data_IF_105091895067
#
_entry.id   IF_105091895067
#
_cell.length_a   1.000
_cell.length_b   1.000
_cell.length_c   1.000
_cell.angle_alpha   90.00
_cell.angle_beta   90.00
_cell.angle_gamma   90.00
#
_symmetry.space_group_name_H-M   'P 1'
#
loop_
_entity.id
_entity.type
_entity.pdbx_description
1 polymer ?
#
# COMPACT_ATOMS: atom_id res chain seq x y z
N UNK A 1 -16.80 12.20 29.16
CA UNK A 1 -15.09 12.12 28.16
C UNK A 1 -15.50 10.97 27.27
N UNK A 2 -14.97 11.03 25.81
CA UNK A 2 -14.88 9.90 25.15
C UNK A 2 -13.40 9.02 25.68
N UNK A 3 -14.10 7.73 25.11
CA UNK A 3 -13.01 6.96 25.57
C UNK A 3 -11.65 6.99 24.62
N UNK A 4 -10.60 6.61 25.29
CA UNK A 4 -8.95 6.92 24.33
C UNK A 4 -8.45 6.07 24.93
N UNK A 5 -7.26 5.76 23.76
CA UNK A 5 -6.04 4.58 23.57
C UNK A 5 -5.01 5.17 23.41
N UNK A 6 -4.11 5.48 24.45
CA UNK A 6 -2.91 5.91 24.88
C UNK A 6 -1.87 4.84 25.20
N UNK A 7 -0.64 5.34 24.08
CA UNK A 7 0.05 4.32 23.95
C UNK A 7 1.23 5.18 24.38
N UNK A 8 2.16 5.09 25.71
CA UNK A 8 3.91 5.74 26.02
C UNK A 8 4.78 5.33 25.64
N UNK A 9 5.59 6.11 25.59
CA UNK A 9 6.59 5.43 25.67
C UNK A 9 7.80 5.91 27.19
N UNK A 10 8.33 4.33 27.55
CA UNK A 10 9.37 4.77 28.75
C UNK A 10 10.62 4.72 28.55
N UNK A 11 11.00 6.11 29.43
CA UNK A 11 12.54 7.18 28.88
C UNK A 11 13.62 5.83 29.17
N UNK A 12 13.92 4.83 28.00
CA UNK A 12 15.27 4.46 27.85
C UNK A 12 15.55 3.89 26.03
N UNK A 13 14.89 4.16 25.09
CA UNK A 13 15.17 3.82 24.56
C UNK A 13 15.71 5.03 23.44
N UNK A 14 16.31 5.41 22.61
CA UNK A 14 17.41 6.02 21.55
C UNK A 14 16.12 5.52 20.14
N UNK A 15 14.80 6.17 20.08
CA UNK A 15 14.07 5.94 18.71
C UNK A 15 13.23 5.01 19.18
N UNK A 16 11.65 5.38 19.03
CA UNK A 16 10.63 4.09 19.08
C UNK A 16 9.84 4.71 17.85
N UNK A 17 9.44 3.12 17.51
CA UNK A 17 8.33 3.49 15.85
C UNK A 17 7.07 2.14 16.77
N UNK A 18 5.87 2.86 16.79
CA UNK A 18 4.21 2.55 17.09
C UNK A 18 4.09 2.21 15.85
N UNK A 19 3.72 0.51 16.11
CA UNK A 19 2.89 0.32 14.61
C UNK A 19 1.58 0.06 15.69
N UNK A 20 -0.13 0.23 14.98
CA UNK A 20 -0.70 -0.04 15.01
C UNK A 20 -2.05 -0.27 14.10
N UNK A 21 -2.51 -1.45 13.91
CA UNK A 21 -3.36 -2.11 13.05
C UNK A 21 -4.73 -2.08 13.25
N UNK A 22 -5.53 -1.68 12.64
CA UNK A 22 -7.01 -0.85 12.66
C UNK A 22 -7.68 -1.87 11.82
N UNK A 23 -8.56 -2.96 11.91
CA UNK A 23 -9.30 -3.10 11.06
C UNK A 23 -10.97 -2.79 11.44
N UNK A 24 -11.17 -1.99 10.31
CA UNK A 24 -13.00 -2.14 10.21
C UNK A 24 -13.66 -3.29 9.50
N UNK A 25 -14.55 -4.23 10.81
CA UNK A 25 -14.81 -4.91 10.14
C UNK A 25 -16.81 -5.55 10.86
N UNK A 26 -17.52 -6.20 10.18
CA UNK A 26 -18.53 -6.08 9.80
C UNK A 26 -19.19 -7.70 10.31
N UNK A 27 -18.92 -8.21 11.54
CA UNK A 27 -19.15 -9.27 12.27
C UNK A 27 -17.68 -9.60 13.09
N UNK A 28 -17.48 -11.06 12.21
CA UNK A 28 -16.00 -11.11 13.33
C UNK A 28 -14.35 -10.55 12.35
N UNK A 29 -13.63 -10.67 13.00
CA UNK A 29 -12.18 -10.04 12.92
C UNK A 29 -11.69 -10.80 11.91
N UNK A 30 -10.85 -10.39 10.73
CA UNK A 30 -10.17 -11.37 9.92
C UNK A 30 -8.48 -11.43 10.45
N UNK A 31 -8.18 -10.47 10.98
CA UNK A 31 -7.44 -10.72 11.95
C UNK A 31 -7.19 -11.39 13.07
N UNK A 32 -6.66 -12.80 12.70
CA UNK A 32 -6.32 -13.59 14.15
C UNK A 32 -5.16 -13.18 14.90
N UNK A 33 -3.98 -12.84 14.50
CA UNK A 33 -2.46 -12.34 14.82
C UNK A 33 -1.46 -11.22 14.63
N UNK A 34 -1.03 -10.66 15.00
CA UNK A 34 -0.32 -9.43 14.66
C UNK A 34 1.22 -9.54 15.94
N UNK A 35 2.26 -10.24 14.70
CA UNK A 35 3.52 -10.26 15.32
C UNK A 35 4.68 -9.11 14.58
N UNK A 36 5.44 -9.07 15.39
CA UNK A 36 6.85 -8.18 15.42
C UNK A 36 7.76 -8.95 14.52
N UNK A 37 8.01 -10.07 13.62
CA UNK A 37 9.25 -10.73 13.30
C UNK A 37 10.24 -10.33 12.52
N UNK A 38 10.88 -9.25 13.07
CA UNK A 38 11.77 -8.11 13.00
C UNK A 38 11.61 -6.72 13.54
N UNK A 39 12.91 -6.28 14.26
CA UNK A 39 13.28 -4.98 14.93
C UNK A 39 14.61 -5.01 15.51
N UNK A 40 14.92 -3.56 14.96
CA UNK A 40 16.30 -3.33 14.69
C UNK A 40 16.60 -1.57 15.20
N UNK A 41 16.54 -0.96 16.34
CA UNK A 41 15.94 0.29 16.66
C UNK A 41 14.58 0.83 16.35
N UNK A 42 14.52 1.75 15.09
CA UNK A 42 13.21 2.20 14.56
C UNK A 42 12.90 1.55 13.64
N UNK A 43 13.33 0.58 13.60
CA UNK A 43 12.77 -0.21 11.96
C UNK A 43 12.21 -1.66 12.35
N UNK A 44 11.22 -2.15 11.63
CA UNK A 44 10.22 -2.93 12.22
C UNK A 44 10.10 -3.59 10.80
N UNK A 45 9.23 -4.80 10.72
CA UNK A 45 8.55 -5.67 10.17
C UNK A 45 7.36 -6.30 11.24
N UNK A 46 6.17 -6.30 10.93
CA UNK A 46 4.97 -6.83 11.21
C UNK A 46 4.67 -7.77 10.71
N UNK A 47 3.82 -9.10 11.02
CA UNK A 47 3.63 -10.01 10.24
C UNK A 47 1.85 -10.03 10.81
N UNK A 48 1.25 -9.75 9.85
CA UNK A 48 -0.46 -9.31 10.35
C UNK A 48 -0.89 -11.04 9.45
N UNK A 49 -1.48 -11.97 10.73
CA UNK A 49 -2.06 -13.10 9.73
C UNK A 49 -3.94 -12.59 9.55
N UNK A 50 -3.67 -13.36 8.64
CA UNK A 50 -5.56 -13.85 9.14
C UNK A 50 -5.75 -15.36 8.31
N UNK A 51 -7.07 -15.59 8.18
CA UNK A 51 -7.19 -17.59 7.39
C UNK A 51 -7.15 -17.27 6.08
N UNK A 52 -6.97 -16.51 5.30
CA UNK A 52 -6.75 -16.31 4.03
C UNK A 52 -5.29 -15.49 3.44
N UNK A 53 -4.60 -14.97 4.62
CA UNK A 53 -3.67 -13.79 4.25
C UNK A 53 -3.07 -13.83 5.02
N UNK A 54 -1.72 -13.36 5.06
CA UNK A 54 -0.91 -12.89 5.86
C UNK A 54 0.57 -11.98 5.01
N UNK A 55 0.27 -10.63 5.82
CA UNK A 55 0.75 -9.44 5.43
C UNK A 55 1.77 -9.13 6.21
N UNK A 56 2.83 -8.68 5.60
CA UNK A 56 4.41 -8.32 6.22
C UNK A 56 4.57 -6.58 6.12
N UNK A 57 4.10 -5.89 6.74
CA UNK A 57 4.35 -4.76 6.78
C UNK A 57 5.41 -3.49 7.63
N UNK A 58 5.84 -3.45 6.66
CA UNK A 58 7.68 -2.79 7.13
C UNK A 58 7.94 -1.29 7.30
N UNK A 59 8.65 -0.50 7.50
CA UNK A 59 8.75 0.51 8.38
C UNK A 59 10.56 0.46 8.62
N UNK A 60 11.11 1.76 7.75
CA UNK A 60 12.29 2.08 8.21
C UNK A 60 13.29 3.61 7.83
N UNK A 61 13.98 3.81 8.68
CA UNK A 61 14.40 5.41 8.59
C UNK A 61 15.62 4.94 7.52
N UNK A 62 16.17 4.12 6.83
CA UNK A 62 17.36 4.02 6.41
C UNK A 62 17.14 3.11 4.92
N UNK A 63 16.85 3.78 3.51
CA UNK A 63 16.80 3.80 2.49
C UNK A 63 17.71 2.45 2.09
N UNK A 64 19.19 2.65 2.74
CA UNK A 64 19.72 1.68 2.21
C UNK A 64 20.09 0.33 3.16
N UNK A 65 19.33 0.23 4.18
CA UNK A 65 19.47 -0.27 5.20
C UNK A 65 18.48 -2.22 4.87
N UNK A 66 19.00 -3.17 4.92
CA UNK A 66 18.45 -4.66 4.48
C UNK A 66 18.34 -5.42 5.24
N UNK A 67 17.05 -6.03 5.55
CA UNK A 67 16.86 -6.84 6.82
C UNK A 67 15.90 -7.95 6.21
N UNK A 68 15.90 -9.06 7.05
CA UNK A 68 15.44 -10.33 6.84
C UNK A 68 14.60 -10.54 7.68
N UNK A 69 13.46 -11.20 7.81
CA UNK A 69 12.22 -11.43 8.58
C UNK A 69 13.01 -13.16 9.36
N UNK A 70 13.10 -13.09 10.81
CA UNK A 70 13.68 -14.18 11.67
C UNK A 70 12.26 -15.49 11.64
N UNK A 71 11.61 -15.28 10.58
CA UNK A 71 10.52 -16.30 10.36
C UNK A 71 10.31 -17.02 9.22
N UNK A 72 10.15 -18.46 9.07
CA UNK A 72 10.52 -19.32 8.05
C UNK A 72 9.98 -18.81 6.88
N UNK A 73 9.58 -17.44 6.66
CA UNK A 73 9.19 -17.47 5.08
C UNK A 73 10.18 -16.52 4.35
N UNK A 74 11.54 -15.57 5.22
CA UNK A 74 12.70 -15.35 4.30
C UNK A 74 12.17 -14.18 3.52
N UNK A 75 11.43 -13.17 3.70
CA UNK A 75 11.22 -11.97 3.23
C UNK A 75 12.29 -10.70 3.95
N UNK A 76 12.93 -10.52 2.85
CA UNK A 76 14.37 -9.24 2.76
C UNK A 76 13.45 -8.13 2.43
N UNK A 77 13.46 -7.20 2.92
CA UNK A 77 13.49 -6.34 2.30
C UNK A 77 14.29 -4.59 2.67
N UNK A 78 14.29 -4.10 1.71
CA UNK A 78 15.11 -3.04 1.56
C UNK A 78 14.25 -1.53 1.02
N UNK A 79 14.30 -0.77 1.80
CA UNK A 79 13.75 0.43 1.19
C UNK A 79 13.05 1.34 2.79
N UNK A 80 12.53 2.45 2.73
CA UNK A 80 11.62 3.09 3.67
C UNK A 80 10.34 2.66 4.24
N UNK A 81 9.41 2.31 3.95
CA UNK A 81 8.22 1.52 4.00
C UNK A 81 7.42 0.45 2.78
N UNK A 82 6.64 -0.05 3.52
CA UNK A 82 5.79 -1.01 2.54
C UNK A 82 4.92 -2.22 3.10
N UNK A 83 4.31 -3.25 2.10
CA UNK A 83 3.99 -4.33 2.77
C UNK A 83 3.89 -5.57 1.59
N UNK A 84 4.06 -6.47 2.32
CA UNK A 84 3.67 -7.68 1.39
C UNK A 84 2.38 -8.90 1.81
N UNK A 85 1.28 -9.21 1.01
CA UNK A 85 0.43 -9.17 1.39
C UNK A 85 0.94 -11.33 0.41
N UNK A 86 0.76 -12.06 1.56
CA UNK A 86 0.99 -13.63 0.90
C UNK A 86 -0.54 -14.28 0.83
N UNK A 87 -0.56 -15.38 0.40
CA UNK A 87 -1.98 -16.27 0.11
C UNK A 87 -1.81 -17.48 -0.53
N UNK A 88 -2.08 -18.42 0.44
CA UNK A 88 -1.81 -19.77 0.04
C UNK A 88 -0.21 -19.53 0.09
N UNK A 89 0.80 -19.02 0.68
CA UNK A 89 2.22 -19.05 0.95
C UNK A 89 2.95 -18.23 -0.23
N UNK A 90 2.02 -18.16 -1.28
CA UNK A 90 2.55 -17.07 -2.41
C UNK A 90 2.36 -15.73 -2.25
N UNK A 91 3.51 -14.74 -2.75
CA UNK A 91 3.01 -13.40 -2.89
C UNK A 91 1.66 -13.22 -3.82
N UNK A 92 1.13 -12.06 -3.41
CA UNK A 92 -0.07 -11.77 -3.81
C UNK A 92 -0.46 -10.10 -4.32
N UNK A 93 0.16 -9.62 -3.22
CA UNK A 93 0.25 -8.22 -3.10
C UNK A 93 1.17 -7.42 -2.83
N UNK A 94 2.01 -6.56 -2.90
CA UNK A 94 3.14 -5.81 -2.71
C UNK A 94 3.59 -4.05 -2.45
N UNK A 95 3.70 -3.69 -2.35
CA UNK A 95 4.13 -2.39 -1.90
C UNK A 95 5.74 -2.27 -1.17
N UNK A 96 6.79 -1.11 -1.82
CA UNK A 96 7.82 -0.71 -1.16
C UNK A 96 7.91 0.57 -1.68
N UNK A 97 8.52 1.30 -1.00
CA UNK A 97 9.07 2.69 -1.46
C UNK A 97 10.72 2.85 -1.01
N UNK A 98 11.23 3.28 -1.99
CA UNK A 98 12.41 3.72 -2.14
C UNK A 98 13.24 2.02 -2.05
N UNK A 99 12.79 1.08 -2.10
CA UNK A 99 14.03 0.05 -2.36
C UNK A 99 13.35 -1.12 -2.97
N UNK A 100 13.80 -2.61 -2.05
CA UNK A 100 13.30 -3.76 -2.84
C UNK A 100 12.80 -4.72 -2.25
N UNK A 101 11.95 -5.64 -2.24
CA UNK A 101 11.44 -6.92 -1.49
C UNK A 101 12.28 -8.00 -2.01
N UNK A 102 12.34 -9.07 -2.03
CA UNK A 102 12.74 -10.33 -1.58
C UNK A 102 12.09 -11.37 -0.82
N UNK A 103 11.27 -12.50 -1.69
CA UNK A 103 11.00 -13.77 -1.16
C UNK A 103 11.64 -15.12 -1.48
N UNK A 104 12.18 -15.75 -1.05
CA UNK A 104 13.30 -16.87 -0.93
C UNK A 104 14.09 -16.34 -1.65
N UNK A 105 15.03 -15.11 -1.51
CA UNK A 105 15.82 -14.55 -2.18
C UNK A 105 15.44 -13.99 -4.05
N UNK A 106 14.77 -14.39 -4.24
CA UNK A 106 13.46 -14.14 -5.25
C UNK A 106 13.14 -12.30 -5.54
N UNK A 107 13.77 -11.36 -5.85
CA UNK A 107 13.40 -10.16 -6.14
C UNK A 107 11.72 -10.00 -6.83
N UNK A 108 10.89 -9.47 -6.12
CA UNK A 108 9.15 -9.70 -6.14
C UNK A 108 9.09 -8.09 -6.19
N UNK A 109 9.61 -7.45 -5.97
CA UNK A 109 9.19 -6.38 -6.04
C UNK A 109 10.60 -5.30 -6.03
N UNK A 110 10.58 -4.53 -7.00
CA UNK A 110 11.85 -3.28 -7.09
C UNK A 110 10.74 -2.32 -7.55
N UNK A 111 11.13 -0.58 -6.95
CA UNK A 111 10.97 0.43 -7.32
C UNK A 111 12.26 1.04 -8.62
N UNK A 112 11.48 1.44 -9.36
CA UNK A 112 10.58 2.41 -10.03
C UNK A 112 9.56 1.61 -10.06
N UNK A 113 8.00 2.29 -9.78
CA UNK A 113 6.70 2.34 -10.59
C UNK A 113 6.55 3.17 -11.60
N UNK A 114 5.38 2.32 -12.06
CA UNK A 114 4.91 3.43 -13.42
C UNK A 114 3.75 4.16 -12.41
N UNK A 115 4.32 5.40 -11.84
CA UNK A 115 3.29 6.39 -11.12
C UNK A 115 3.23 7.69 -12.39
N UNK A 116 1.61 7.70 -12.35
CA UNK A 116 0.92 8.46 -13.20
C UNK A 116 0.03 9.48 -12.76
N UNK A 117 0.07 10.91 -12.90
CA UNK A 117 -0.30 11.55 -11.78
C UNK A 117 -1.75 11.78 -12.45
N UNK A 118 -3.08 11.70 -11.28
CA UNK A 118 -4.57 12.18 -11.82
C UNK A 118 -4.56 13.37 -13.11
N UNK A 119 -5.36 12.96 -13.62
CA UNK A 119 -5.93 13.84 -14.86
C UNK A 119 -7.76 14.21 -14.09
N UNK A 120 -8.50 13.16 -13.89
CA UNK A 120 -9.35 13.74 -13.86
C UNK A 120 -9.70 11.93 -12.93
N UNK A 121 -11.12 12.41 -11.53
CA UNK A 121 -11.75 11.17 -10.68
C UNK A 121 -12.89 11.20 -11.04
N UNK A 122 -13.59 10.47 -11.09
CA UNK A 122 -15.14 10.24 -10.92
C UNK A 122 -15.46 9.02 -10.17
N UNK A 123 -15.77 9.30 -8.47
CA UNK A 123 -15.56 8.60 -7.84
C UNK A 123 -17.87 8.31 -7.73
N UNK A 124 -17.73 6.81 -7.64
CA UNK A 124 -19.63 6.90 -7.35
C UNK A 124 -18.99 5.86 -5.61
N UNK A 125 -20.66 5.45 -5.61
CA UNK A 125 -20.26 4.42 -4.32
C UNK A 125 -20.07 2.72 -4.29
N UNK A 126 -20.34 2.46 -5.61
CA UNK A 126 -19.85 0.56 -6.04
C UNK A 126 -18.83 0.71 -6.93
N UNK A 127 -18.78 1.65 -7.56
CA UNK A 127 -17.49 2.26 -8.63
C UNK A 127 -16.86 3.42 -8.62
N UNK A 128 -15.55 3.40 -8.84
CA UNK A 128 -14.79 4.80 -9.58
C UNK A 128 -14.17 4.42 -10.28
N UNK A 129 -13.56 5.61 -11.28
CA UNK A 129 -13.44 5.70 -12.08
C UNK A 129 -12.24 6.88 -12.29
N UNK A 130 -10.77 6.61 -12.98
CA UNK A 130 -9.70 7.25 -12.32
C UNK A 130 -9.18 7.82 -13.99
N UNK A 131 -9.09 8.80 -14.34
CA UNK A 131 -7.86 8.95 -15.53
C UNK A 131 -6.57 9.74 -15.02
N UNK A 132 -5.33 9.14 -15.89
CA UNK A 132 -4.02 9.38 -15.41
C UNK A 132 -3.82 10.30 -16.44
N UNK A 133 -2.54 10.45 -16.28
CA UNK A 133 -1.56 11.15 -17.48
C UNK A 133 -0.75 10.24 -17.70
N UNK A 134 -0.32 9.17 -18.74
CA UNK A 134 0.10 8.13 -19.14
C UNK A 134 0.77 8.35 -20.38
N UNK A 135 1.67 9.26 -20.83
CA UNK A 135 2.06 9.31 -22.19
C UNK A 135 3.08 8.17 -22.54
N UNK A 136 3.45 7.55 -21.88
CA UNK A 136 4.57 6.69 -22.50
C UNK A 136 3.61 5.05 -22.40
N UNK A 137 2.60 5.40 -21.84
CA UNK A 137 1.55 3.66 -22.07
C UNK A 137 2.02 2.45 -21.21
N UNK A 138 2.49 2.95 -20.14
CA UNK A 138 2.84 1.96 -19.22
C UNK A 138 1.85 1.40 -18.03
N UNK A 139 0.40 2.17 -17.91
CA UNK A 139 -0.17 2.50 -17.15
C UNK A 139 -1.27 0.90 -17.62
N UNK A 140 -1.17 -0.17 -17.58
CA UNK A 140 -2.03 -1.10 -18.07
C UNK A 140 -2.46 -1.89 -17.46
N UNK A 141 -3.11 -2.16 -15.68
CA UNK A 141 -3.19 -2.51 -15.17
C UNK A 141 -4.38 -4.08 -15.70
N UNK A 142 -4.11 -5.55 -15.09
CA UNK A 142 -4.55 -6.32 -15.29
C UNK A 142 -5.99 -6.08 -14.77
N UNK A 143 -7.23 -7.04 -14.96
CA UNK A 143 -8.56 -7.15 -14.45
C UNK A 143 -7.99 -7.78 -12.70
N UNK A 144 -8.93 -7.18 -11.75
CA UNK A 144 -8.39 -7.87 -10.45
C UNK A 144 -7.12 -7.45 -10.14
N UNK A 145 -6.43 -6.98 -10.66
CA UNK A 145 -4.84 -6.12 -9.81
C UNK A 145 -5.20 -5.01 -9.08
N UNK A 146 -4.22 -5.12 -8.02
CA UNK A 146 -4.60 -3.79 -7.17
C UNK A 146 -3.79 -2.51 -7.78
N UNK A 147 -4.06 -1.48 -8.23
CA UNK A 147 -3.23 -0.09 -8.05
C UNK A 147 -3.21 0.17 -6.89
N UNK A 148 -2.32 1.06 -6.62
CA UNK A 148 -2.05 2.11 -5.88
C UNK A 148 -1.98 3.64 -5.82
N UNK A 149 -3.19 4.07 -4.58
CA UNK A 149 -3.32 5.79 -5.15
C UNK A 149 -2.26 5.98 -3.95
N UNK A 150 -1.11 6.63 -3.91
CA UNK A 150 -0.32 7.07 -3.18
C UNK A 150 -0.98 8.48 -3.13
N UNK A 151 -1.00 9.03 -1.61
CA UNK A 151 -1.64 10.25 -1.22
C UNK A 151 -0.07 10.72 0.01
N UNK A 152 -0.21 12.25 0.09
CA UNK A 152 1.06 12.71 0.78
C UNK A 152 1.74 11.94 1.80
N UNK A 153 0.95 11.04 2.84
CA UNK A 153 1.56 10.18 3.71
C UNK A 153 0.65 9.49 4.14
N UNK A 154 -0.37 8.86 2.94
CA UNK A 154 -0.95 7.41 2.97
C UNK A 154 -1.27 6.95 1.44
N UNK A 155 -1.18 5.47 1.36
CA UNK A 155 -1.07 5.25 0.44
C UNK A 155 -2.61 3.87 0.12
N UNK A 156 -3.22 3.76 -0.36
CA UNK A 156 -4.66 3.29 -0.43
C UNK A 156 -4.56 1.90 -1.68
N UNK A 157 -4.89 0.83 -1.38
CA UNK A 157 -5.34 -0.22 -2.64
C UNK A 157 -6.74 -0.52 -3.19
N UNK A 158 -6.87 -0.31 -4.43
CA UNK A 158 -8.07 -0.82 -5.25
C UNK A 158 -8.20 -1.35 -6.57
N UNK A 159 -8.85 -2.13 -6.31
CA UNK A 159 -9.02 -3.25 -7.37
C UNK A 159 -9.32 -2.96 -8.43
N UNK A 160 -8.99 -3.41 -9.42
CA UNK A 160 -9.32 -2.65 -11.13
C UNK A 160 -10.27 -3.77 -11.33
N UNK A 161 -11.29 -3.24 -11.86
CA UNK A 161 -12.51 -3.64 -12.89
C UNK A 161 -12.30 -4.22 -14.16
N UNK A 162 -11.23 -2.73 -15.07
CA UNK A 162 -11.20 -2.42 -16.40
C UNK A 162 -10.52 -1.76 -16.38
N UNK A 163 -9.69 -1.61 -17.34
CA UNK A 163 -9.04 -0.16 -17.74
C UNK A 163 -9.13 0.14 -19.57
N UNK A 164 -8.88 1.57 -20.12
CA UNK A 164 -8.82 1.39 -21.10
C UNK A 164 -7.96 2.53 -21.56
N UNK A 165 -6.96 2.45 -22.60
CA UNK A 165 -6.46 3.75 -22.92
C UNK A 165 -6.63 4.92 -24.21
N UNK A 166 -6.66 5.95 -24.20
CA UNK A 166 -7.20 7.24 -24.84
C UNK A 166 -5.99 7.98 -25.00
N UNK A 167 -4.97 8.00 -26.36
CA UNK A 167 -3.58 8.61 -26.51
C UNK A 167 -2.42 8.63 -25.01
N UNK A 168 -2.53 9.78 -24.90
CA UNK A 168 -1.44 9.94 -23.84
C UNK A 168 -2.18 9.50 -22.36
N UNK A 169 -3.43 9.37 -22.37
CA UNK A 169 -4.25 9.37 -20.86
C UNK A 169 -4.71 7.61 -20.84
N UNK A 170 -4.39 7.09 -19.52
CA UNK A 170 -5.10 6.30 -19.16
C UNK A 170 -6.69 6.07 -18.12
N UNK A 171 -7.47 5.65 -18.35
CA UNK A 171 -9.06 5.37 -17.64
C UNK A 171 -8.50 4.16 -16.81
N UNK A 172 -8.89 4.26 -15.50
CA UNK A 172 -9.04 2.75 -14.91
C UNK A 172 -10.71 2.60 -14.17
N UNK A 173 -10.94 2.07 -14.55
CA UNK A 173 -11.88 1.56 -13.34
C UNK A 173 -11.70 0.84 -11.94
N UNK A 174 -12.17 1.19 -11.21
CA UNK A 174 -11.94 0.62 -9.89
C UNK A 174 -13.00 0.62 -8.80
N UNK A 175 -13.10 -0.82 -8.36
CA UNK A 175 -14.35 -1.62 -7.11
C UNK A 175 -14.44 -0.40 -6.22
N UNK A 176 -15.32 -0.27 -5.52
CA UNK A 176 -15.14 0.98 -4.82
C UNK A 176 -15.60 2.38 -4.62
N UNK A 177 -15.94 3.03 -3.78
CA UNK A 177 -15.56 4.79 -3.60
C UNK A 177 -14.23 5.36 -3.28
N UNK A 178 -13.17 6.18 -3.65
CA UNK A 178 -12.53 6.58 -3.27
C UNK A 178 -12.02 7.21 -2.29
N UNK A 179 -13.17 7.93 -2.07
CA UNK A 179 -13.11 8.57 -0.75
C UNK A 179 -12.94 9.48 -0.69
N UNK A 180 -12.32 10.12 -1.40
CA UNK A 180 -11.87 12.01 -2.10
C UNK A 180 -12.17 12.24 -3.31
N UNK A 181 -12.30 13.49 -3.27
CA UNK A 181 -12.49 14.52 -4.05
C UNK A 181 -11.44 14.87 -5.09
N UNK A 182 -11.81 15.19 -6.03
CA UNK A 182 -10.06 15.66 -6.82
C UNK A 182 -10.67 17.22 -7.65
N UNK A 183 -9.79 17.81 -7.49
CA UNK A 183 -9.85 19.00 -8.07
C UNK A 183 -8.96 19.27 -9.07
N UNK A 184 -9.09 18.92 -10.35
CA UNK A 184 -7.94 19.20 -11.33
C UNK A 184 -7.34 20.25 -11.74
N UNK A 185 -8.63 21.61 -11.77
CA UNK A 185 -7.40 22.60 -11.97
C UNK A 185 -6.22 23.00 -10.67
N UNK A 186 -5.90 22.31 -9.72
CA UNK A 186 -5.40 22.20 -8.83
C UNK A 186 -4.33 20.66 -8.75
N UNK A 187 -4.93 19.83 -9.58
CA UNK A 187 -4.07 18.68 -9.00
C UNK A 187 -4.12 18.20 -8.34
N UNK A 188 -4.51 18.42 -7.18
CA UNK A 188 -4.83 18.06 -5.97
C UNK A 188 -6.57 17.49 -5.31
N UNK A 189 -5.92 16.85 -4.59
CA UNK A 189 -7.11 15.53 -3.78
C UNK A 189 -7.54 15.81 -2.46
N UNK A 190 -8.68 16.26 -1.86
CA UNK A 190 -9.09 16.36 -0.93
C UNK A 190 -9.99 15.14 -0.14
N UNK A 191 -9.45 14.87 0.59
CA UNK A 191 -9.89 13.04 1.65
C UNK A 191 -10.61 14.25 2.98
N UNK A 192 -11.58 13.42 3.24
CA UNK A 192 -11.96 13.90 4.53
C UNK A 192 -12.49 13.02 5.16
N UNK A 193 -11.90 12.20 6.69
CA UNK A 193 -11.91 11.52 7.29
C UNK A 193 -12.38 11.62 8.44
N UNK A 194 -13.22 11.07 9.03
CA UNK A 194 -13.93 11.32 10.66
C UNK A 194 -13.06 10.71 11.51
N UNK A 195 -12.92 11.62 12.42
CA UNK A 195 -13.78 12.36 13.09
C UNK A 195 -13.01 14.03 12.74
N UNK A 196 -13.08 15.33 11.54
CA UNK A 196 -12.68 16.17 11.56
C UNK A 196 -11.15 16.21 10.45
N UNK A 197 -10.37 15.45 9.81
CA UNK A 197 -9.15 15.70 9.29
C UNK A 197 -9.14 15.66 7.81
N UNK A 198 -9.20 16.98 7.66
CA UNK A 198 -8.66 17.31 5.73
C UNK A 198 -7.61 16.78 5.92
N UNK A 199 -7.17 16.48 4.35
CA UNK A 199 -6.09 15.89 3.88
C UNK A 199 -5.84 16.57 2.41
N UNK A 200 -5.23 17.02 2.08
CA UNK A 200 -4.83 17.70 1.17
C UNK A 200 -3.58 17.60 0.60
N UNK A 201 -3.41 17.05 -1.02
CA UNK A 201 -2.05 16.84 -1.62
C UNK A 201 -1.98 16.27 -3.30
N UNK A 202 -1.01 15.98 -3.39
CA UNK A 202 -0.70 15.62 -5.35
C UNK A 202 -0.60 14.42 -4.77
N UNK A 203 -1.39 13.46 -6.03
CA UNK A 203 -1.66 12.04 -5.89
C UNK A 203 -1.12 11.23 -7.25
N UNK A 204 -0.87 10.30 -7.37
CA UNK A 204 -0.16 9.34 -7.99
C UNK A 204 -0.73 8.22 -7.72
N UNK A 205 -1.34 7.53 -9.30
CA UNK A 205 -1.59 6.12 -9.45
C UNK A 205 -0.26 5.28 -9.64
N UNK A 206 -0.24 4.41 -8.76
CA UNK A 206 1.36 3.62 -9.02
C UNK A 206 0.57 2.52 -9.28
N UNK A 207 0.93 2.17 -10.42
CA UNK A 207 0.82 0.27 -11.16
C UNK A 207 2.23 -0.45 -10.92
N UNK A 208 1.98 -1.39 -10.36
CA UNK A 208 3.08 -2.44 -10.58
C UNK A 208 3.00 -3.30 -11.41
N UNK A 209 3.60 -3.52 -12.57
CA UNK A 209 3.66 -4.62 -14.19
C UNK A 209 3.77 -5.71 -12.55
N UNK A 210 2.65 -6.34 -12.88
CA UNK A 210 2.20 -8.13 -12.37
C UNK A 210 3.79 -9.09 -12.85
N UNK A 211 4.51 -9.06 -12.22
CA UNK A 211 5.61 -10.17 -12.23
C UNK A 211 5.05 -11.65 -11.86
N UNK A 212 5.25 -11.48 -13.19
CA UNK A 212 4.45 -13.19 -13.47
C UNK A 212 5.81 -14.38 -13.40
N UNK A 213 6.06 -14.36 -12.17
CA UNK A 213 7.03 -15.45 -11.48
C UNK A 213 5.75 -17.05 -11.72
N UNK A 214 6.30 -17.40 -12.59
CA UNK A 214 5.95 -19.25 -12.88
C UNK A 214 6.46 -19.82 -11.68
N UNK A 215 6.20 -20.12 -10.66
CA UNK A 215 6.90 -20.80 -9.75
C UNK A 215 7.53 -21.95 -10.21
N UNK A 216 8.43 -22.48 -10.63
CA UNK A 216 7.80 -24.06 -11.14
C UNK A 216 8.34 -25.18 -10.10
#
# INVERSE_FOLDING_TARGET
>A
LRPCVMVRRFPCEEGSVFCSVMEPYDGEAKINTIQKVYQEGVSVILKIQGDSFSDYVFFNIRKDYSFTTDDASYVTVNGLYGFLRMKDGKPSDVSVSCGTIRFNDTVIATEPFVACPFERVESGYEESKITVYDPKGLMNPEKNETVLIRRKDRTFGYKVKAWNRKGEFTEILLDGSLGFVFDPVKGQSTDQCFPLRTYDGIHEVIRRPVVHQSFK
#
